data_IF_767634294278
#
_entry.id   IF_767634294278
#
_cell.length_a   1.000
_cell.length_b   1.000
_cell.length_c   1.000
_cell.angle_alpha   90.00
_cell.angle_beta   90.00
_cell.angle_gamma   90.00
#
_symmetry.space_group_name_H-M   'P 1'
#
loop_
_entity.id
_entity.type
_entity.pdbx_description
1 polymer ?
#
# COMPACT_ATOMS: atom_id res chain seq x y z
N UNK A 1 18.81 -43.32 -26.28
CA UNK A 1 19.41 -45.12 -27.05
C UNK A 1 20.98 -44.97 -27.07
N UNK A 2 21.48 -45.94 -26.08
CA UNK A 2 22.35 -45.96 -25.68
C UNK A 2 23.77 -46.31 -26.62
N UNK A 3 25.18 -46.50 -26.32
CA UNK A 3 26.14 -47.25 -27.31
C UNK A 3 26.10 -48.33 -27.02
N UNK A 4 25.58 -49.05 -26.66
CA UNK A 4 25.09 -50.46 -26.84
C UNK A 4 24.60 -50.85 -27.86
N UNK A 5 23.75 -49.99 -27.92
CA UNK A 5 22.56 -50.78 -29.44
C UNK A 5 23.68 -50.12 -31.06
N UNK A 6 24.68 -49.12 -30.77
CA UNK A 6 26.01 -49.14 -32.20
C UNK A 6 26.46 -50.46 -31.88
N UNK A 7 27.21 -51.17 -30.91
CA UNK A 7 27.98 -52.08 -30.64
C UNK A 7 27.55 -53.14 -31.06
N UNK A 8 26.08 -53.51 -31.09
CA UNK A 8 25.40 -54.77 -31.73
C UNK A 8 25.09 -54.68 -32.99
N UNK A 9 25.24 -53.86 -33.92
CA UNK A 9 25.15 -53.53 -35.05
C UNK A 9 26.46 -53.80 -35.92
N UNK A 10 27.62 -53.44 -35.38
CA UNK A 10 28.76 -53.19 -35.98
C UNK A 10 29.34 -55.02 -35.61
N UNK A 11 28.74 -55.91 -34.70
CA UNK A 11 28.99 -57.11 -34.56
C UNK A 11 28.54 -57.90 -35.52
N UNK A 12 27.23 -57.58 -36.19
CA UNK A 12 26.63 -58.45 -36.91
C UNK A 12 26.92 -58.72 -38.04
N UNK A 13 27.62 -57.39 -39.27
CA UNK A 13 28.49 -57.63 -39.85
C UNK A 13 29.27 -58.30 -40.31
N UNK A 14 30.17 -58.97 -39.01
CA UNK A 14 31.63 -59.92 -38.45
C UNK A 14 31.04 -61.35 -38.89
N UNK A 15 29.69 -61.75 -38.06
CA UNK A 15 29.16 -62.46 -38.34
C UNK A 15 28.73 -63.15 -39.77
N UNK A 16 28.40 -61.95 -40.22
CA UNK A 16 27.30 -62.50 -42.08
C UNK A 16 28.80 -63.10 -43.14
N UNK A 17 29.71 -62.07 -42.93
CA UNK A 17 30.47 -62.23 -43.33
C UNK A 17 31.28 -63.86 -42.98
N UNK A 18 31.61 -64.21 -42.16
CA UNK A 18 31.98 -65.34 -41.85
C UNK A 18 31.17 -66.80 -42.06
N UNK A 19 29.85 -66.67 -42.03
CA UNK A 19 28.99 -67.30 -42.43
C UNK A 19 29.23 -67.45 -43.95
N UNK A 20 29.39 -66.81 -44.76
CA UNK A 20 29.45 -66.87 -46.27
C UNK A 20 30.74 -67.14 -46.60
N UNK A 21 31.89 -66.76 -45.89
CA UNK A 21 33.33 -67.18 -45.94
C UNK A 21 32.94 -68.99 -45.72
N UNK A 22 32.69 -69.61 -44.80
CA UNK A 22 32.81 -71.10 -44.78
C UNK A 22 31.63 -71.73 -45.69
N UNK A 23 30.82 -70.88 -46.10
CA UNK A 23 29.67 -71.84 -47.44
C UNK A 23 30.40 -71.35 -48.72
N UNK A 24 31.00 -70.43 -49.37
CA UNK A 24 32.10 -70.43 -50.24
C UNK A 24 33.74 -71.46 -50.22
N UNK A 25 34.38 -71.41 -49.05
CA UNK A 25 35.13 -72.50 -48.39
C UNK A 25 34.54 -73.62 -48.83
N UNK A 26 34.00 -73.97 -47.80
CA UNK A 26 33.24 -75.25 -48.83
C UNK A 26 32.44 -75.87 -50.16
N UNK A 27 32.47 -74.84 -50.46
CA UNK A 27 31.93 -75.34 -52.14
C UNK A 27 32.92 -75.18 -52.63
N UNK A 28 34.30 -74.19 -52.60
CA UNK A 28 35.37 -74.59 -53.45
C UNK A 28 36.14 -75.51 -52.90
N UNK A 29 36.38 -76.46 -51.48
CA UNK A 29 36.40 -77.25 -51.18
C UNK A 29 35.71 -78.87 -52.07
N UNK A 30 34.56 -78.71 -52.26
CA UNK A 30 33.85 -79.54 -53.26
C UNK A 30 33.93 -79.26 -54.48
N UNK A 31 34.39 -78.33 -55.19
CA UNK A 31 34.81 -77.81 -56.47
C UNK A 31 36.29 -78.59 -56.57
N UNK A 32 36.81 -78.37 -56.14
CA UNK A 32 38.19 -79.41 -56.08
C UNK A 32 38.35 -80.43 -55.91
N UNK A 33 37.46 -81.19 -55.05
CA UNK A 33 37.49 -82.67 -55.05
C UNK A 33 36.55 -83.42 -56.56
N UNK A 34 35.42 -82.59 -56.77
CA UNK A 34 34.69 -82.74 -57.90
C UNK A 34 35.91 -82.71 -58.97
N UNK A 35 36.85 -81.33 -59.68
CA UNK A 35 37.15 -81.66 -60.46
C UNK A 35 38.93 -82.41 -60.54
N UNK A 36 39.08 -82.97 -59.10
CA UNK A 36 40.49 -84.01 -58.93
C UNK A 36 39.77 -85.12 -59.64
N UNK A 37 38.19 -85.52 -59.21
CA UNK A 37 38.08 -87.06 -59.66
C UNK A 37 37.50 -87.22 -61.07
N UNK A 38 37.00 -85.91 -61.59
CA UNK A 38 36.60 -85.57 -63.17
C UNK A 38 37.17 -86.20 -64.08
N UNK A 39 38.90 -86.04 -64.18
CA UNK A 39 39.93 -86.28 -65.32
C UNK A 39 40.64 -87.70 -65.32
N UNK A 40 40.25 -88.52 -64.64
CA UNK A 40 41.04 -89.56 -64.69
C UNK A 40 40.57 -90.45 -64.55
N UNK A 41 39.26 -91.28 -64.66
CA UNK A 41 38.50 -92.54 -64.75
C UNK A 41 37.57 -92.99 -66.01
N UNK A 42 37.29 -93.53 -66.96
CA UNK A 42 36.48 -93.39 -67.82
C UNK A 42 35.65 -94.55 -67.38
N UNK A 43 34.10 -94.24 -67.07
CA UNK A 43 32.87 -95.19 -66.84
C UNK A 43 32.63 -95.90 -66.15
N UNK A 44 33.29 -96.71 -64.80
CA UNK A 44 33.08 -97.33 -63.82
C UNK A 44 32.69 -97.19 -62.91
N UNK A 45 32.60 -95.84 -62.34
CA UNK A 45 32.71 -95.36 -60.67
C UNK A 45 30.91 -94.42 -60.84
N UNK A 46 30.07 -94.10 -61.36
CA UNK A 46 28.91 -93.74 -61.16
C UNK A 46 28.40 -94.03 -59.84
N UNK A 47 28.61 -95.02 -59.26
CA UNK A 47 27.97 -95.25 -58.11
C UNK A 47 28.76 -95.08 -57.09
N UNK A 48 30.25 -94.50 -56.58
CA UNK A 48 30.76 -93.52 -55.71
C UNK A 48 30.33 -92.29 -56.28
N UNK A 49 30.13 -91.31 -57.11
CA UNK A 49 29.54 -90.03 -57.39
C UNK A 49 28.33 -90.18 -57.24
N UNK A 50 27.44 -91.22 -57.26
CA UNK A 50 26.04 -90.49 -57.02
C UNK A 50 26.10 -91.02 -55.11
N UNK A 51 26.23 -91.54 -54.92
CA UNK A 51 26.49 -92.12 -53.36
C UNK A 51 27.34 -90.85 -52.60
N UNK A 52 28.39 -89.84 -53.01
CA UNK A 52 28.70 -88.94 -52.65
C UNK A 52 27.70 -87.30 -53.13
N UNK A 53 27.06 -87.74 -53.67
CA UNK A 53 26.23 -86.46 -54.15
C UNK A 53 25.07 -86.76 -53.17
N UNK A 54 24.51 -87.83 -52.94
CA UNK A 54 23.47 -88.10 -52.01
C UNK A 54 24.03 -87.57 -50.89
N UNK A 55 25.05 -88.12 -49.81
CA UNK A 55 25.48 -87.63 -49.41
C UNK A 55 25.49 -86.36 -48.64
N UNK A 56 26.52 -85.46 -49.98
CA UNK A 56 26.25 -84.33 -49.76
C UNK A 56 24.91 -83.32 -50.19
N UNK A 57 23.97 -84.13 -50.44
CA UNK A 57 22.29 -83.60 -50.24
C UNK A 57 22.18 -84.00 -49.20
N UNK A 58 22.31 -84.92 -48.15
CA UNK A 58 22.02 -85.41 -46.96
C UNK A 58 22.59 -84.39 -46.15
N UNK A 59 23.98 -83.88 -46.04
CA UNK A 59 24.36 -82.84 -45.24
C UNK A 59 23.83 -81.55 -45.43
N UNK A 60 24.14 -81.35 -46.72
CA UNK A 60 23.38 -79.73 -46.72
C UNK A 60 21.79 -79.68 -46.22
N UNK A 61 21.03 -80.74 -45.86
CA UNK A 61 19.36 -80.70 -45.67
C UNK A 61 19.93 -80.54 -43.73
N UNK A 62 20.53 -81.56 -43.46
CA UNK A 62 20.79 -81.39 -41.73
C UNK A 62 21.53 -79.65 -41.58
N UNK A 63 22.46 -79.08 -42.18
CA UNK A 63 22.88 -77.98 -42.05
C UNK A 63 22.04 -76.55 -42.19
N UNK A 64 20.97 -76.61 -42.99
CA UNK A 64 20.16 -76.00 -43.79
C UNK A 64 18.99 -76.13 -42.26
N UNK A 65 18.64 -76.79 -41.93
CA UNK A 65 17.37 -77.57 -40.74
C UNK A 65 18.37 -77.08 -39.08
N UNK A 66 19.46 -77.30 -39.15
CA UNK A 66 20.62 -76.24 -38.20
C UNK A 66 20.48 -75.03 -37.98
N UNK A 67 20.79 -74.28 -38.90
CA UNK A 67 20.89 -73.17 -39.29
C UNK A 67 19.52 -72.30 -39.02
N UNK A 68 18.33 -72.86 -39.73
CA UNK A 68 16.75 -72.43 -39.50
C UNK A 68 16.53 -72.37 -37.87
N UNK A 69 17.12 -73.60 -37.35
CA UNK A 69 16.64 -74.21 -35.65
C UNK A 69 16.80 -72.70 -34.65
N UNK A 70 18.69 -72.50 -35.20
CA UNK A 70 19.26 -71.42 -34.42
C UNK A 70 18.89 -70.15 -35.22
N UNK A 71 18.22 -69.68 -35.87
CA UNK A 71 17.73 -68.45 -36.05
C UNK A 71 16.67 -68.43 -35.61
N UNK A 72 15.17 -69.41 -35.35
CA UNK A 72 14.15 -69.45 -34.60
C UNK A 72 14.95 -68.74 -32.61
N UNK A 73 15.71 -69.58 -32.41
CA UNK A 73 16.65 -69.77 -31.23
C UNK A 73 16.41 -68.14 -31.32
N UNK A 74 17.81 -67.81 -31.50
CA UNK A 74 17.81 -66.06 -31.59
C UNK A 74 16.99 -65.39 -31.81
N UNK A 75 15.84 -65.55 -32.14
CA UNK A 75 14.60 -64.59 -32.24
C UNK A 75 14.15 -64.72 -30.93
N UNK A 76 14.11 -65.89 -30.46
CA UNK A 76 13.72 -66.21 -28.80
C UNK A 76 14.61 -65.52 -27.90
N UNK A 77 15.37 -65.67 -28.12
CA UNK A 77 16.63 -64.66 -26.92
C UNK A 77 16.29 -63.35 -26.78
N UNK A 78 16.05 -62.99 -28.08
CA UNK A 78 16.43 -61.51 -28.55
C UNK A 78 14.74 -60.98 -27.89
N UNK A 79 13.70 -61.81 -28.28
CA UNK A 79 12.01 -61.28 -27.28
C UNK A 79 11.87 -61.40 -26.37
N UNK A 80 12.71 -62.27 -25.66
CA UNK A 80 13.32 -62.61 -24.03
C UNK A 80 13.74 -61.40 -23.30
N UNK A 81 14.75 -60.56 -24.03
CA UNK A 81 15.91 -60.20 -23.57
C UNK A 81 15.03 -58.79 -23.67
N UNK A 82 14.23 -58.29 -24.59
CA UNK A 82 13.43 -57.06 -24.64
C UNK A 82 12.14 -57.19 -23.82
N UNK A 83 11.64 -57.92 -23.73
CA UNK A 83 10.57 -58.26 -22.48
C UNK A 83 11.18 -57.90 -20.72
N UNK A 84 12.46 -58.47 -21.16
CA UNK A 84 13.35 -58.03 -19.79
C UNK A 84 13.58 -56.81 -19.54
N UNK A 85 14.03 -56.24 -20.63
CA UNK A 85 14.32 -54.57 -20.19
C UNK A 85 13.10 -54.00 -20.51
N UNK A 86 11.98 -54.52 -20.91
CA UNK A 86 10.82 -53.38 -20.50
C UNK A 86 10.48 -53.70 -19.09
N UNK A 87 10.32 -54.68 -18.51
CA UNK A 87 10.11 -54.97 -17.46
C UNK A 87 11.10 -54.77 -16.26
N UNK A 88 11.91 -54.40 -16.88
CA UNK A 88 13.24 -53.79 -15.46
C UNK A 88 13.47 -51.94 -15.58
N UNK A 89 12.48 -51.83 -16.44
CA UNK A 89 12.63 -50.09 -16.98
C UNK A 89 11.31 -49.72 -16.24
N UNK A 90 10.35 -50.56 -16.41
CA UNK A 90 8.72 -50.35 -15.73
C UNK A 90 9.04 -50.06 -14.24
N UNK A 91 9.62 -51.34 -13.82
CA UNK A 91 9.45 -51.09 -12.41
C UNK A 91 10.60 -50.26 -11.93
N UNK A 92 11.59 -49.98 -12.29
CA UNK A 92 12.66 -48.88 -11.83
C UNK A 92 11.94 -48.02 -12.36
N UNK A 93 11.51 -46.91 -13.34
CA UNK A 93 10.38 -46.22 -13.13
C UNK A 93 9.64 -46.17 -12.36
N UNK A 94 8.58 -46.63 -11.90
CA UNK A 94 7.65 -46.54 -11.25
C UNK A 94 8.31 -46.66 -9.53
N UNK A 95 9.32 -47.08 -9.28
CA UNK A 95 10.12 -47.12 -7.85
C UNK A 95 10.63 -45.80 -7.70
N UNK A 96 11.30 -45.40 -8.71
CA UNK A 96 11.75 -44.18 -8.69
C UNK A 96 10.79 -43.39 -8.43
N UNK A 97 9.61 -42.96 -9.47
CA UNK A 97 8.81 -42.11 -9.47
C UNK A 97 7.78 -42.19 -7.93
N UNK A 98 7.60 -43.21 -7.42
CA UNK A 98 7.36 -43.03 -5.87
C UNK A 98 8.17 -42.60 -4.89
N UNK A 99 9.07 -43.07 -4.47
CA UNK A 99 10.43 -43.00 -4.05
C UNK A 99 10.55 -40.84 -4.10
N UNK A 100 10.49 -40.58 -5.41
CA UNK A 100 10.64 -39.31 -5.31
C UNK A 100 9.64 -38.33 -5.12
N UNK A 101 8.03 -38.71 -5.69
CA UNK A 101 7.50 -38.37 -4.63
C UNK A 101 6.83 -38.62 -3.23
N UNK A 102 7.04 -39.50 -2.93
CA UNK A 102 7.24 -39.56 -1.22
C UNK A 102 8.08 -38.70 -0.48
N UNK A 103 9.14 -38.53 -0.93
CA UNK A 103 10.10 -37.29 -0.94
C UNK A 103 9.93 -36.15 -0.51
N UNK A 104 9.36 -35.88 -1.91
CA UNK A 104 8.65 -34.39 -2.41
C UNK A 104 7.95 -33.80 -0.98
N UNK A 105 6.72 -34.66 -1.14
CA UNK A 105 5.87 -35.13 -0.24
C UNK A 105 6.21 -34.47 1.65
N UNK A 106 6.78 -35.55 1.74
CA UNK A 106 7.56 -35.33 3.15
C UNK A 106 8.18 -33.88 3.27
N UNK A 107 9.08 -32.90 2.43
CA UNK A 107 9.74 -32.46 2.54
C UNK A 107 8.82 -30.78 2.35
N UNK A 108 7.50 -30.87 1.11
CA UNK A 108 6.58 -30.10 1.25
C UNK A 108 6.13 -30.00 2.55
N UNK A 109 5.36 -31.25 2.87
CA UNK A 109 5.00 -31.26 4.53
C UNK A 109 5.76 -30.47 5.48
N UNK A 110 7.29 -30.73 6.05
CA UNK A 110 7.86 -30.33 6.97
C UNK A 110 7.82 -28.74 6.67
N UNK A 111 8.14 -28.32 5.48
CA UNK A 111 8.33 -26.80 5.14
C UNK A 111 6.75 -26.16 5.55
N UNK A 112 5.78 -26.84 4.99
CA UNK A 112 3.95 -26.04 5.32
C UNK A 112 3.94 -25.45 7.02
N UNK A 113 4.44 -27.00 7.96
CA UNK A 113 4.16 -27.01 8.86
C UNK A 113 5.26 -25.60 9.83
N UNK A 114 6.62 -25.80 9.10
CA UNK A 114 7.21 -24.49 10.29
C UNK A 114 7.36 -22.75 9.67
N UNK A 115 6.49 -23.51 8.37
CA UNK A 115 6.21 -21.66 7.80
C UNK A 115 4.68 -21.39 8.58
N UNK A 116 3.79 -22.34 8.58
CA UNK A 116 2.58 -22.08 9.75
C UNK A 116 2.90 -21.78 10.98
N UNK A 117 4.17 -22.28 11.96
CA UNK A 117 4.47 -22.25 13.05
C UNK A 117 4.67 -21.01 13.24
N UNK A 118 6.14 -20.36 11.97
CA UNK A 118 6.41 -19.24 12.06
C UNK A 118 5.15 -17.90 12.17
N UNK A 119 4.56 -18.11 11.06
CA UNK A 119 3.20 -17.07 10.87
C UNK A 119 2.36 -17.01 11.98
N UNK A 120 2.09 -17.98 12.79
CA UNK A 120 1.60 -17.74 14.43
C UNK A 120 2.51 -17.11 15.17
N UNK A 121 3.84 -17.63 15.40
CA UNK A 121 4.12 -16.77 16.36
C UNK A 121 4.86 -14.97 15.92
N UNK A 122 4.66 -14.81 14.49
CA UNK A 122 5.09 -13.24 14.27
C UNK A 122 3.94 -12.62 14.31
N UNK A 123 2.11 -13.63 14.19
CA UNK A 123 1.03 -13.07 14.36
C UNK A 123 0.74 -12.17 15.70
N UNK A 124 1.38 -13.30 16.78
CA UNK A 124 1.54 -13.09 18.12
C UNK A 124 2.12 -12.03 18.88
N UNK A 125 3.53 -12.02 18.33
CA UNK A 125 4.32 -10.94 18.40
C UNK A 125 3.95 -9.41 17.94
N UNK A 126 2.94 -9.46 16.94
CA UNK A 126 2.40 -8.05 16.46
C UNK A 126 1.60 -7.60 16.87
N UNK A 127 0.35 -8.69 17.41
CA UNK A 127 -0.49 -8.48 18.19
C UNK A 127 -0.52 -8.00 19.97
N UNK A 128 1.09 -8.30 20.23
CA UNK A 128 1.19 -8.09 21.58
C UNK A 128 1.73 -6.99 21.29
N UNK A 129 2.57 -6.35 20.74
CA UNK A 129 3.01 -5.42 20.28
C UNK A 129 1.95 -3.91 20.17
N UNK A 130 0.68 -4.09 19.27
CA UNK A 130 0.17 -3.55 18.71
C UNK A 130 -1.20 -3.42 20.08
N UNK A 131 -1.32 -4.18 21.05
CA UNK A 131 -1.71 -4.18 22.16
C UNK A 131 -1.18 -3.48 23.33
N UNK A 132 -0.03 -3.01 23.16
CA UNK A 132 0.76 -2.61 24.28
C UNK A 132 0.69 -1.20 23.42
N UNK A 133 1.05 -0.34 22.29
CA UNK A 133 0.86 0.89 21.99
C UNK A 133 -0.65 1.35 22.23
N UNK A 134 -2.01 0.93 21.56
CA UNK A 134 -3.22 0.80 22.28
C UNK A 134 -3.18 1.50 23.61
N UNK A 135 -2.63 0.53 24.50
CA UNK A 135 -2.70 1.05 26.12
C UNK A 135 -1.97 2.25 26.54
N UNK A 136 -0.82 2.13 25.39
CA UNK A 136 0.24 3.93 25.75
C UNK A 136 -0.45 4.95 24.82
N UNK A 137 -1.59 4.84 23.97
CA UNK A 137 -2.50 5.85 23.67
C UNK A 137 -3.72 6.32 24.37
N UNK A 138 -4.24 5.02 24.83
CA UNK A 138 -5.54 5.07 25.98
C UNK A 138 -5.13 5.73 27.55
N UNK A 139 -3.97 5.67 27.45
CA UNK A 139 -2.77 6.24 28.77
C UNK A 139 -3.42 8.06 28.77
N UNK A 140 -2.70 8.25 27.48
CA UNK A 140 -1.96 9.54 26.78
C UNK A 140 -3.39 9.92 27.09
N UNK A 141 -4.47 9.88 26.34
CA UNK A 141 -5.79 10.41 26.05
C UNK A 141 -6.51 10.15 27.61
N UNK A 142 -6.50 9.57 28.60
CA UNK A 142 -7.05 9.99 30.08
C UNK A 142 -5.85 10.82 30.58
N UNK A 143 -4.86 10.91 30.19
CA UNK A 143 -4.48 12.30 31.12
C UNK A 143 -4.89 13.35 30.43
N UNK A 144 -4.93 13.90 28.66
CA UNK A 144 -6.02 15.21 28.08
C UNK A 144 -6.93 15.25 28.39
N UNK A 145 -8.03 14.22 28.91
CA UNK A 145 -9.45 13.93 29.37
C UNK A 145 -9.39 14.85 30.66
N UNK A 146 -8.39 14.52 31.77
CA UNK A 146 -8.39 14.89 32.66
C UNK A 146 -8.07 16.64 32.69
N UNK A 147 -6.65 16.55 31.91
CA UNK A 147 -6.23 18.43 31.76
C UNK A 147 -7.62 18.93 31.08
N UNK A 148 -8.33 18.66 30.33
CA UNK A 148 -9.56 19.37 29.72
C UNK A 148 -10.56 19.34 30.70
N UNK A 149 -10.91 18.63 31.88
CA UNK A 149 -11.69 18.51 32.66
C UNK A 149 -11.49 19.84 33.73
N UNK A 150 -9.97 19.70 34.14
CA UNK A 150 -9.38 20.98 35.18
C UNK A 150 -9.67 22.12 34.62
N UNK A 151 -9.50 22.45 32.87
CA UNK A 151 -9.39 23.60 32.48
C UNK A 151 -11.18 24.41 32.59
N UNK A 152 -12.24 23.62 31.79
CA UNK A 152 -13.31 23.20 32.13
C UNK A 152 -13.98 23.71 33.37
N UNK A 153 -13.36 23.19 34.77
CA UNK A 153 -14.02 23.71 36.10
C UNK A 153 -13.21 25.17 36.34
N UNK A 154 -12.44 25.60 35.80
CA UNK A 154 -11.44 26.94 35.97
C UNK A 154 -12.19 27.75 35.48
N UNK A 155 -12.79 27.69 34.15
CA UNK A 155 -13.91 28.52 32.76
C UNK A 155 -14.77 28.53 33.88
N UNK A 156 -16.01 27.28 34.22
CA UNK A 156 -16.86 28.01 35.14
C UNK A 156 -16.40 28.76 36.07
N UNK A 157 -15.72 28.49 36.70
CA UNK A 157 -15.59 29.55 37.83
C UNK A 157 -15.56 30.91 37.84
N UNK A 158 -14.54 31.13 36.65
CA UNK A 158 -14.31 32.22 36.45
C UNK A 158 -15.59 33.01 35.49
N UNK A 159 -16.05 32.16 34.56
CA UNK A 159 -17.94 32.86 34.20
C UNK A 159 -18.54 32.79 35.65
N UNK A 160 -18.70 32.37 36.20
CA UNK A 160 -19.60 32.45 37.56
C UNK A 160 -18.81 34.09 38.40
N UNK A 161 -17.32 34.12 38.76
CA UNK A 161 -17.41 35.26 38.64
C UNK A 161 -17.64 36.34 38.38
N UNK A 162 -17.29 36.60 37.12
CA UNK A 162 -18.01 37.53 36.05
C UNK A 162 -19.61 37.33 36.65
N UNK A 163 -20.06 36.61 36.25
CA UNK A 163 -21.43 37.02 36.46
C UNK A 163 -21.57 37.64 37.58
N UNK A 164 -21.75 37.80 38.70
CA UNK A 164 -21.66 38.01 39.94
C UNK A 164 -21.24 39.46 39.96
N UNK A 165 -20.05 39.89 39.28
CA UNK A 165 -19.33 41.44 38.93
C UNK A 165 -20.86 41.89 38.33
N UNK A 166 -21.19 41.58 37.09
CA UNK A 166 -22.24 42.09 36.39
C UNK A 166 -23.27 42.34 36.69
N UNK A 167 -23.86 41.37 37.44
CA UNK A 167 -25.20 41.65 38.78
C UNK A 167 -24.62 42.47 39.42
N UNK A 168 -23.73 43.24 40.44
CA UNK A 168 -23.15 43.88 41.32
C UNK A 168 -23.37 45.33 40.65
N UNK A 169 -22.78 45.39 39.60
CA UNK A 169 -22.48 46.61 38.90
C UNK A 169 -24.20 47.17 38.47
N UNK A 170 -25.33 46.15 37.85
CA UNK A 170 -26.23 46.03 37.53
C UNK A 170 -27.08 46.99 38.92
N UNK A 171 -26.80 46.26 39.87
CA UNK A 171 -27.28 47.19 40.92
C UNK A 171 -27.31 48.34 40.80
N UNK A 172 -25.64 48.59 41.34
CA UNK A 172 -25.04 49.75 41.66
C UNK A 172 -25.34 50.76 40.55
N UNK A 173 -25.26 50.86 39.34
CA UNK A 173 -26.15 51.90 38.15
C UNK A 173 -27.54 51.91 38.50
N UNK A 174 -28.37 50.47 38.85
CA UNK A 174 -29.62 51.13 39.21
C UNK A 174 -29.82 51.82 40.32
N UNK A 175 -28.75 51.72 41.38
CA UNK A 175 -29.17 52.71 42.38
C UNK A 175 -28.74 54.38 41.81
N UNK A 176 -27.97 54.09 41.36
CA UNK A 176 -27.19 55.41 40.56
C UNK A 176 -28.11 56.37 39.99
N UNK A 177 -28.60 55.83 38.89
CA UNK A 177 -30.01 56.13 38.22
C UNK A 177 -31.17 57.00 38.90
N UNK A 178 -31.65 55.97 40.11
CA UNK A 178 -32.59 56.31 41.42
C UNK A 178 -32.15 57.77 42.06
N UNK A 179 -30.71 57.92 42.45
CA UNK A 179 -30.46 58.91 42.98
C UNK A 179 -30.26 60.45 42.06
N UNK A 180 -29.98 60.09 40.72
CA UNK A 180 -29.63 61.32 39.76
C UNK A 180 -31.35 61.56 39.66
N UNK A 181 -32.39 60.85 39.56
CA UNK A 181 -33.53 61.31 39.47
C UNK A 181 -34.39 62.03 40.29
N UNK A 182 -33.96 61.10 41.86
CA UNK A 182 -34.29 62.30 42.70
C UNK A 182 -33.62 63.85 42.62
N UNK A 183 -32.48 63.79 42.79
CA UNK A 183 -31.72 64.92 42.47
C UNK A 183 -32.59 66.34 41.45
N UNK A 184 -32.72 64.96 40.45
CA UNK A 184 -33.24 65.76 38.77
C UNK A 184 -34.74 66.69 39.78
N UNK A 185 -35.55 66.19 40.27
CA UNK A 185 -36.61 66.60 40.96
C UNK A 185 -36.80 67.31 41.41
N UNK A 186 -35.68 67.54 42.57
CA UNK A 186 -35.52 68.21 43.74
C UNK A 186 -35.10 69.82 43.28
N UNK A 187 -34.03 69.91 42.08
CA UNK A 187 -33.51 70.57 41.60
C UNK A 187 -34.79 71.09 40.33
N UNK A 188 -35.44 70.55 39.79
CA UNK A 188 -36.60 70.96 39.48
C UNK A 188 -38.05 71.75 40.07
N UNK A 189 -38.03 71.36 41.37
CA UNK A 189 -38.78 71.78 42.46
C UNK A 189 -38.34 73.04 42.60
N UNK A 190 -36.99 73.55 43.18
CA UNK A 190 -36.27 74.69 43.81
C UNK A 190 -36.84 75.88 42.90
N UNK A 191 -36.08 75.30 41.33
CA UNK A 191 -36.40 76.51 40.33
C UNK A 191 -38.16 77.19 39.83
N UNK A 192 -38.83 76.15 40.06
CA UNK A 192 -40.36 76.33 40.06
C UNK A 192 -40.43 77.10 41.62
N UNK A 193 -39.88 77.26 42.87
CA UNK A 193 -40.23 78.26 43.60
C UNK A 193 -39.78 79.60 43.42
N UNK A 194 -38.23 79.66 43.01
CA UNK A 194 -37.55 80.62 42.69
C UNK A 194 -38.16 81.44 41.51
N UNK A 195 -38.81 80.55 40.24
CA UNK A 195 -39.47 81.30 39.56
C UNK A 195 -40.66 82.20 39.97
N UNK A 196 -41.48 81.72 40.81
CA UNK A 196 -42.64 82.13 41.56
C UNK A 196 -42.19 83.53 42.56
N UNK A 197 -41.30 83.17 43.23
CA UNK A 197 -41.15 84.39 43.80
C UNK A 197 -40.58 85.74 43.30
N UNK A 198 -39.55 85.20 41.80
CA UNK A 198 -39.27 86.22 41.15
C UNK A 198 -40.35 86.95 40.59
N UNK A 199 -41.81 86.22 40.13
CA UNK A 199 -42.83 86.89 39.31
C UNK A 199 -43.80 87.73 40.83
N UNK A 200 -44.01 87.25 41.90
CA UNK A 200 -44.72 88.33 42.62
C UNK A 200 -43.89 89.11 43.52
N UNK A 201 -42.69 89.44 43.12
CA UNK A 201 -41.38 90.51 43.04
C UNK A 201 -41.86 91.59 42.03
N UNK A 202 -41.65 91.31 40.77
CA UNK A 202 -41.88 91.93 39.65
C UNK A 202 -43.33 92.46 39.55
N UNK A 203 -44.56 92.01 39.62
CA UNK A 203 -45.52 92.81 39.83
C UNK A 203 -45.93 94.09 40.60
N UNK A 204 -44.89 94.72 41.72
CA UNK A 204 -45.24 96.10 41.81
C UNK A 204 -43.91 97.19 41.30
N UNK A 205 -43.35 96.41 40.46
CA UNK A 205 -42.40 98.06 39.56
C UNK A 205 -42.18 97.77 38.38
N UNK A 206 -43.10 98.12 37.42
CA UNK A 206 -42.63 99.08 35.88
C UNK A 206 -44.25 99.12 35.58
N UNK A 207 -44.97 100.20 35.46
CA UNK A 207 -45.81 101.17 34.45
C UNK A 207 -44.76 101.96 33.68
N UNK A 208 -45.10 102.06 32.59
CA UNK A 208 -44.41 102.65 31.41
C UNK A 208 -43.07 101.70 30.32
N UNK A 209 -43.20 102.27 29.14
CA UNK A 209 -43.47 102.58 28.14
C UNK A 209 -43.23 101.88 26.95
N UNK A 210 -43.80 101.51 25.78
CA UNK A 210 -43.83 102.10 24.28
C UNK A 210 -42.64 101.88 23.35
N UNK A 211 -42.49 101.17 22.63
CA UNK A 211 -42.04 101.57 21.22
C UNK A 211 -41.30 101.85 20.65
N UNK A 212 -40.06 101.31 19.55
CA UNK A 212 -39.97 101.74 17.76
C UNK A 212 -39.38 100.70 17.97
N UNK A 213 -39.16 99.99 17.03
CA UNK A 213 -38.50 99.61 15.48
C UNK A 213 -37.15 99.84 15.18
N UNK A 214 -36.87 98.52 14.43
CA UNK A 214 -36.42 98.51 13.21
C UNK A 214 -35.47 97.34 13.18
N UNK A 215 -36.01 96.69 11.79
CA UNK A 215 -34.82 95.57 10.85
C UNK A 215 -33.41 95.34 10.91
N UNK A 216 -33.05 94.01 10.99
CA UNK A 216 -31.81 93.93 10.27
C UNK A 216 -31.74 92.18 10.44
N UNK A 217 -31.60 91.27 9.41
CA UNK A 217 -31.50 90.01 8.64
C UNK A 217 -29.66 90.05 9.30
N UNK A 218 -29.29 89.14 9.60
CA UNK A 218 -27.74 88.49 9.96
C UNK A 218 -28.14 87.08 10.35
N UNK A 219 -27.95 86.31 9.17
CA UNK A 219 -27.68 84.72 9.65
C UNK A 219 -26.39 84.66 10.54
N UNK A 220 -26.15 83.86 11.56
CA UNK A 220 -25.22 83.77 12.01
C UNK A 220 -25.17 82.36 12.33
N UNK A 221 -24.58 81.27 11.79
CA UNK A 221 -23.89 80.33 11.85
C UNK A 221 -23.69 79.71 13.27
N UNK A 222 -24.24 78.54 13.48
CA UNK A 222 -24.01 78.18 15.24
C UNK A 222 -22.57 77.83 14.91
N UNK A 223 -21.41 78.52 15.51
CA UNK A 223 -20.11 77.89 15.75
C UNK A 223 -19.68 76.99 16.03
N UNK A 224 -18.92 76.41 15.77
CA UNK A 224 -18.16 74.74 15.92
C UNK A 224 -17.77 74.67 16.84
N UNK A 225 -18.42 74.79 18.06
CA UNK A 225 -18.09 73.82 19.62
C UNK A 225 -17.44 72.83 19.57
N UNK A 226 -16.57 72.37 19.42
CA UNK A 226 -15.91 71.41 19.34
C UNK A 226 -16.32 70.29 20.09
N UNK A 227 -17.34 69.16 19.43
CA UNK A 227 -17.44 67.96 20.52
C UNK A 227 -16.56 67.06 19.91
N UNK A 228 -15.64 66.78 20.67
CA UNK A 228 -14.13 65.57 20.00
C UNK A 228 -15.02 63.98 19.62
N UNK A 229 -16.01 64.10 18.85
CA UNK A 229 -15.92 62.54 18.37
C UNK A 229 -15.08 62.60 17.00
N UNK A 230 -13.92 62.27 17.80
CA UNK A 230 -12.87 61.52 16.77
C UNK A 230 -13.80 60.25 16.83
N UNK A 231 -13.74 60.63 15.23
CA UNK A 231 -14.37 59.40 14.19
C UNK A 231 -12.97 58.25 14.21
N UNK A 232 -13.65 56.86 14.81
CA UNK A 232 -12.43 56.21 14.56
C UNK A 232 -11.54 55.86 13.25
N UNK A 233 -12.45 56.36 11.86
CA UNK A 233 -12.37 56.34 10.50
C UNK A 233 -10.64 57.24 10.51
N UNK A 234 -10.92 57.78 11.05
CA UNK A 234 -9.94 58.96 11.12
C UNK A 234 -8.43 58.90 11.94
N UNK A 235 -7.83 58.54 12.04
CA UNK A 235 -7.07 57.42 13.53
C UNK A 235 -6.70 56.27 12.65
N UNK A 236 -7.15 55.22 11.52
CA UNK A 236 -7.02 54.41 10.83
C UNK A 236 -6.82 54.22 9.56
N UNK A 237 -6.76 55.15 8.38
CA UNK A 237 -6.43 54.93 7.18
C UNK A 237 -5.96 53.92 6.61
N UNK A 238 -5.39 53.17 6.97
CA UNK A 238 -4.13 52.24 6.24
C UNK A 238 -4.25 51.11 6.08
N UNK A 239 -5.38 50.15 7.19
CA UNK A 239 -5.82 48.75 7.67
C UNK A 239 -7.32 48.55 6.84
N UNK A 240 -6.76 47.71 5.62
CA UNK A 240 -8.25 47.29 4.96
C UNK A 240 -8.80 46.29 5.53
N UNK A 241 -10.03 46.21 5.81
CA UNK A 241 -11.06 45.23 6.71
C UNK A 241 -10.20 43.21 5.88
N UNK A 242 -10.24 43.40 5.12
CA UNK A 242 -9.50 42.31 4.29
C UNK A 242 -8.43 41.42 4.73
N UNK A 243 -7.34 42.46 5.12
CA UNK A 243 -6.41 42.06 5.81
C UNK A 243 -6.34 41.72 7.07
N UNK A 244 -7.43 42.29 7.94
CA UNK A 244 -7.71 41.58 9.25
C UNK A 244 -8.42 40.48 9.22
N UNK A 245 -9.54 40.23 8.36
CA UNK A 245 -10.27 38.66 7.89
C UNK A 245 -9.16 37.86 7.50
N UNK A 246 -7.62 38.51 6.77
CA UNK A 246 -6.52 37.23 6.29
C UNK A 246 -6.29 36.82 7.92
N UNK A 247 -5.95 37.46 8.78
CA UNK A 247 -5.08 36.86 10.02
C UNK A 247 -5.98 36.21 10.69
N UNK A 248 -7.20 36.35 10.91
CA UNK A 248 -8.19 35.41 11.29
C UNK A 248 -8.35 33.46 10.51
N UNK A 249 -8.57 33.48 9.63
CA UNK A 249 -9.00 32.67 8.74
C UNK A 249 -7.81 31.97 8.35
N UNK A 250 -6.79 32.03 8.42
CA UNK A 250 -5.72 31.37 8.49
C UNK A 250 -4.99 30.67 7.16
N UNK A 251 -5.67 31.36 6.14
CA UNK A 251 -5.52 31.36 4.52
C UNK A 251 -3.42 31.58 4.74
N UNK A 252 -3.11 29.82 3.52
CA UNK A 252 -1.86 29.59 3.93
C UNK A 252 -0.69 30.36 3.34
N UNK A 253 -0.82 31.58 3.24
CA UNK A 253 0.57 31.89 2.24
C UNK A 253 0.65 33.73 2.92
N UNK A 254 0.14 34.09 3.78
CA UNK A 254 0.02 35.64 3.15
C UNK A 254 0.73 36.02 5.32
N UNK A 255 1.17 35.09 5.81
CA UNK A 255 1.58 35.15 7.29
C UNK A 255 2.38 36.47 7.19
N UNK A 256 3.95 36.10 6.57
CA UNK A 256 5.02 37.34 6.81
C UNK A 256 4.56 38.82 6.09
N UNK A 257 3.68 38.67 5.07
CA UNK A 257 3.37 39.90 4.29
C UNK A 257 2.44 40.92 5.14
N UNK A 258 1.63 40.35 5.70
CA UNK A 258 0.22 40.77 6.71
C UNK A 258 1.49 41.22 8.23
N UNK A 259 2.29 40.75 8.84
CA UNK A 259 2.91 40.73 9.74
C UNK A 259 3.92 41.86 9.83
N UNK A 260 4.31 41.84 8.51
CA UNK A 260 5.64 43.13 8.21
C UNK A 260 4.53 44.49 7.85
N UNK A 261 3.41 44.19 7.49
CA UNK A 261 2.64 45.40 7.45
C UNK A 261 2.23 45.83 8.76
N UNK A 262 1.95 45.16 9.55
CA UNK A 262 1.74 45.57 10.75
C UNK A 262 2.17 46.28 11.74
N UNK A 263 3.54 45.24 11.69
CA UNK A 263 4.75 46.09 12.42
C UNK A 263 5.26 47.37 11.71
N UNK A 264 5.10 47.83 10.15
CA UNK A 264 5.31 49.19 9.74
C UNK A 264 4.19 50.13 10.15
N UNK A 265 3.09 49.72 10.78
CA UNK A 265 1.84 50.31 10.98
C UNK A 265 2.51 50.88 12.78
N UNK A 266 2.41 50.11 13.24
CA UNK A 266 3.24 49.85 14.36
C UNK A 266 4.17 51.06 14.73
N UNK A 267 5.38 50.66 13.59
CA UNK A 267 6.25 51.43 13.98
C UNK A 267 5.68 53.16 13.23
N UNK A 268 5.24 53.43 12.69
CA UNK A 268 4.76 54.82 12.32
C UNK A 268 3.97 55.85 13.56
N UNK A 269 3.44 54.96 14.72
CA UNK A 269 3.30 55.82 15.94
C UNK A 269 4.58 56.04 16.81
N UNK A 270 5.48 55.08 16.55
CA UNK A 270 6.39 54.97 17.18
C UNK A 270 7.96 56.56 16.60
N UNK A 271 7.47 56.73 15.65
CA UNK A 271 8.44 57.95 14.89
C UNK A 271 7.99 58.73 15.02
N UNK A 272 6.68 59.32 15.60
CA UNK A 272 5.93 60.74 16.16
C UNK A 272 6.30 61.19 17.40
N UNK A 273 6.83 60.43 18.02
CA UNK A 273 7.17 60.46 19.85
C UNK A 273 8.33 61.49 20.21
N UNK A 274 9.52 61.43 19.12
CA UNK A 274 10.78 62.25 19.32
C UNK A 274 9.70 63.70 19.02
#
# INVERSE_FOLDING_TARGET
MSALVLQNNALWYIFEDFTASILLSTCFLIYVIRNQFSNHFPTHDNKVANELSARMFEINGILTAEIENNKTRDGSITAKIERLLTDVYKKLSTEVNTKIANELFTRLFEVNSTFTVELVKNNNELNKKLTGEIAKINSRDAGYASEVQKIFSIVNNITTKVNNIEEACRNDFCRINVVIKNLQNEINQHYAIVQRSNFDQQSVSNESEANSTNESETNSSPSSSSSGIIDIRSLGGNIKTSTVKNFYNGVSSSKVSTINQINAWVASFNNNAE
#
